data_IF_828091733386
#
_entry.id   IF_828091733386
#
_cell.length_a   1.000
_cell.length_b   1.000
_cell.length_c   1.000
_cell.angle_alpha   90.00
_cell.angle_beta   90.00
_cell.angle_gamma   90.00
#
_symmetry.space_group_name_H-M   'P 1'
#
loop_
_entity.id
_entity.type
_entity.pdbx_description
1 polymer ?
#
# COMPACT_ATOMS: atom_id res chain seq x y z
N UNK A 1 -10.55 27.25 -1.23
CA UNK A 1 -10.41 25.65 -1.24
C UNK A 1 -10.27 24.98 0.29
N UNK A 2 -11.48 24.27 0.36
CA UNK A 2 -11.50 23.03 1.48
C UNK A 2 -10.55 21.71 1.58
N UNK A 3 -9.87 22.01 2.54
CA UNK A 3 -8.77 20.73 2.94
C UNK A 3 -9.85 19.18 3.07
N UNK A 4 -10.05 18.50 1.82
CA UNK A 4 -10.84 17.36 2.06
C UNK A 4 -9.70 16.22 3.01
N UNK A 5 -10.27 15.81 4.09
CA UNK A 5 -9.55 14.76 4.53
C UNK A 5 -10.00 13.70 4.41
N UNK A 6 -9.44 12.44 3.92
CA UNK A 6 -9.44 11.06 4.01
C UNK A 6 -8.42 9.96 4.46
N UNK A 7 -9.00 9.04 4.81
CA UNK A 7 -8.24 8.05 5.34
C UNK A 7 -6.83 7.24 4.71
N UNK A 8 -6.27 7.35 5.18
CA UNK A 8 -5.08 6.49 4.39
C UNK A 8 -4.23 5.16 4.75
N UNK A 9 -3.04 4.43 4.44
CA UNK A 9 -2.38 3.62 4.73
C UNK A 9 -1.45 3.92 4.59
N UNK A 10 -0.24 4.15 5.71
CA UNK A 10 0.87 4.81 5.77
C UNK A 10 2.02 3.63 6.68
N UNK A 11 2.96 3.38 5.42
CA UNK A 11 3.99 2.72 5.61
C UNK A 11 4.93 3.42 6.20
N UNK A 12 5.41 2.91 7.81
CA UNK A 12 6.72 3.77 8.39
C UNK A 12 7.97 2.97 8.01
N UNK A 13 8.93 3.80 7.98
CA UNK A 13 10.36 3.31 8.16
C UNK A 13 10.87 3.78 9.13
N UNK A 14 10.84 2.59 9.78
CA UNK A 14 11.17 2.87 11.75
C UNK A 14 12.41 2.81 11.96
N UNK A 15 13.34 1.67 10.83
CA UNK A 15 14.88 2.10 10.72
C UNK A 15 15.40 2.86 8.96
N UNK A 16 16.30 4.05 9.58
CA UNK A 16 16.65 4.63 8.45
C UNK A 16 18.19 4.17 7.72
N UNK A 17 18.71 2.72 7.67
CA UNK A 17 19.76 2.61 7.50
C UNK A 17 19.49 2.57 5.74
N UNK A 18 20.91 2.95 5.22
CA UNK A 18 20.64 3.11 3.94
C UNK A 18 20.26 2.56 3.25
N UNK A 19 20.48 0.93 3.16
CA UNK A 19 19.48 -0.03 2.29
C UNK A 19 17.71 -0.10 2.69
N UNK A 20 17.48 0.39 3.66
CA UNK A 20 16.40 0.31 4.16
C UNK A 20 15.30 1.55 3.87
N UNK A 21 16.30 2.95 3.48
CA UNK A 21 15.74 4.11 2.71
C UNK A 21 15.68 3.44 1.41
N UNK A 22 16.96 2.86 0.68
CA UNK A 22 16.78 2.70 -0.70
C UNK A 22 15.74 1.65 -1.16
N UNK A 23 15.34 0.43 0.24
CA UNK A 23 14.26 0.27 -0.30
C UNK A 23 13.16 0.26 -0.18
N UNK A 24 12.42 1.66 0.44
CA UNK A 24 11.69 2.57 0.22
C UNK A 24 11.54 3.30 -1.05
N UNK A 25 12.64 3.57 -1.67
CA UNK A 25 12.54 4.54 -2.78
C UNK A 25 12.34 3.35 -3.67
N UNK A 26 13.10 2.20 -3.66
CA UNK A 26 12.55 1.15 -5.10
C UNK A 26 11.19 1.15 -5.15
N UNK A 27 10.29 0.88 -3.83
CA UNK A 27 9.57 0.51 -3.86
C UNK A 27 8.31 1.61 -4.30
N UNK A 28 8.52 3.34 -3.72
CA UNK A 28 7.39 3.90 -4.32
C UNK A 28 8.02 3.90 -5.40
N UNK A 29 9.17 4.33 -6.19
CA UNK A 29 9.78 4.22 -7.81
C UNK A 29 8.49 3.00 -8.90
N UNK A 30 8.40 2.08 -8.09
CA UNK A 30 7.51 1.40 -8.98
C UNK A 30 6.12 1.64 -8.36
N UNK A 31 5.64 1.82 -7.72
CA UNK A 31 4.31 2.19 -7.38
C UNK A 31 3.85 3.86 -7.89
N UNK A 32 4.35 4.14 -8.50
CA UNK A 32 3.92 5.54 -9.03
C UNK A 32 4.17 5.37 -10.39
N UNK A 33 4.59 4.29 -11.15
CA UNK A 33 4.51 3.34 -12.48
C UNK A 33 2.80 3.41 -12.60
N UNK A 34 2.34 2.53 -11.74
CA UNK A 34 0.70 1.59 -11.76
C UNK A 34 -0.59 3.06 -11.56
N UNK A 35 -1.31 3.23 -12.13
CA UNK A 35 -2.51 3.96 -11.82
C UNK A 35 -3.81 2.78 -12.93
N UNK A 36 -4.41 2.20 -11.86
CA UNK A 36 -5.61 1.23 -12.51
C UNK A 36 -6.67 0.59 -11.22
N UNK A 37 -7.37 0.54 -11.38
CA UNK A 37 -9.02 0.50 -10.39
C UNK A 37 -8.42 -1.27 -9.73
N UNK A 38 -7.76 -1.86 -10.29
CA UNK A 38 -7.36 -3.13 -9.25
C UNK A 38 -5.77 -3.29 -8.35
N UNK A 39 -5.02 -2.01 -8.52
CA UNK A 39 -3.75 -1.80 -8.26
C UNK A 39 -3.97 -0.75 -7.31
N UNK A 40 -3.33 -1.00 -5.90
CA UNK A 40 -3.39 -0.18 -4.34
C UNK A 40 -2.43 1.23 -5.55
N UNK A 41 -3.50 2.66 -4.75
CA UNK A 41 -3.08 3.63 -5.45
C UNK A 41 -1.60 4.14 -4.55
N UNK A 42 -0.65 4.47 -4.79
CA UNK A 42 0.50 5.49 -4.15
C UNK A 42 -0.01 7.03 -4.06
N UNK A 43 0.10 7.47 -2.58
CA UNK A 43 -0.41 9.24 -2.91
C UNK A 43 1.20 9.91 -3.00
N UNK A 44 2.00 9.54 -2.08
CA UNK A 44 3.37 9.96 -2.01
C UNK A 44 4.28 9.94 -0.84
N UNK A 45 5.65 10.11 -1.03
CA UNK A 45 6.58 10.15 -0.11
C UNK A 45 6.57 11.51 0.98
N UNK A 46 6.38 11.17 2.32
CA UNK A 46 6.82 12.10 3.25
C UNK A 46 8.23 12.32 4.15
N UNK A 47 9.44 12.90 3.48
CA UNK A 47 10.52 12.82 3.57
C UNK A 47 11.41 14.15 4.51
N UNK A 48 10.13 14.86 4.74
CA UNK A 48 10.85 16.02 5.29
C UNK A 48 11.66 16.11 7.06
N UNK A 49 10.86 15.18 7.45
CA UNK A 49 11.24 14.78 8.62
C UNK A 49 11.98 12.88 9.03
N UNK A 50 12.41 12.66 9.57
CA UNK A 50 12.24 11.01 9.66
C UNK A 50 11.52 10.80 10.93
N UNK A 51 11.39 9.81 11.33
CA UNK A 51 11.45 8.34 9.84
C UNK A 51 10.26 8.80 8.79
N UNK A 52 10.64 8.23 7.29
CA UNK A 52 10.18 8.58 6.36
C UNK A 52 8.83 7.62 5.95
N UNK A 53 7.69 7.81 5.73
CA UNK A 53 6.66 7.81 5.29
C UNK A 53 6.39 7.07 3.94
N UNK A 54 5.64 6.40 3.83
CA UNK A 54 4.77 5.80 2.15
C UNK A 54 3.53 6.29 2.36
N UNK A 55 3.01 6.97 1.64
CA UNK A 55 1.45 7.35 1.67
C UNK A 55 0.67 6.31 0.34
N UNK A 56 -0.26 5.65 1.16
CA UNK A 56 -0.91 5.10 0.11
C UNK A 56 -2.45 4.97 -0.31
N UNK A 57 -3.22 4.48 -0.63
CA UNK A 57 -4.27 4.30 -0.73
C UNK A 57 -4.92 3.29 0.31
N UNK A 58 -6.01 3.30 1.23
CA UNK A 58 -6.63 2.54 2.56
C UNK A 58 -7.28 1.37 2.16
N UNK A 59 -6.73 0.24 1.86
CA UNK A 59 -7.90 -1.34 1.26
C UNK A 59 -8.58 -1.19 2.73
N UNK A 60 -9.81 -1.45 2.56
CA UNK A 60 -10.51 -1.83 3.83
C UNK A 60 -10.64 -3.58 3.76
N UNK A 61 -10.55 -4.68 4.19
CA UNK A 61 -10.74 -5.95 4.45
C UNK A 61 -9.15 -6.52 4.54
N UNK A 62 -8.10 -5.76 4.77
CA UNK A 62 -6.62 -6.57 5.25
C UNK A 62 -6.19 -7.27 3.93
N UNK A 63 -5.31 -7.70 4.34
CA UNK A 63 -4.22 -8.44 3.37
C UNK A 63 -5.10 -10.12 3.21
N UNK A 64 -5.53 -10.39 1.50
CA UNK A 64 -6.22 -11.26 0.93
C UNK A 64 -6.06 -12.67 1.83
N UNK A 65 -4.74 -12.70 1.85
CA UNK A 65 -4.32 -14.17 3.16
C UNK A 65 -5.37 -14.30 4.20
N UNK A 66 -5.33 -13.40 4.90
CA UNK A 66 -5.92 -12.68 6.08
C UNK A 66 -7.22 -13.43 6.11
N UNK A 67 -7.84 -12.52 4.74
CA UNK A 67 -9.33 -12.75 4.22
C UNK A 67 -9.65 -14.18 4.33
N UNK A 68 -8.94 -14.98 3.71
CA UNK A 68 -9.41 -15.96 2.85
C UNK A 68 -9.06 -17.24 3.83
N UNK A 69 -7.84 -17.02 4.59
CA UNK A 69 -7.86 -17.62 6.39
C UNK A 69 -8.75 -17.74 7.11
N UNK A 70 -9.85 -16.69 7.72
CA UNK A 70 -10.97 -16.11 8.10
C UNK A 70 -12.29 -16.54 7.49
N UNK A 71 -11.83 -16.75 5.91
CA UNK A 71 -13.33 -16.73 5.37
C UNK A 71 -13.27 -18.15 4.70
N UNK A 72 -12.56 -19.17 4.25
CA UNK A 72 -11.72 -19.70 3.42
C UNK A 72 -12.66 -21.23 3.00
N UNK A 73 -13.65 -20.97 3.72
CA UNK A 73 -15.17 -22.38 4.03
C UNK A 73 -16.09 -21.89 2.80
N UNK A 74 -15.94 -20.39 2.59
CA UNK A 74 -17.54 -19.81 1.23
C UNK A 74 -16.63 -19.13 0.41
N UNK A 75 -15.90 -18.91 -0.10
CA UNK A 75 -14.91 -18.33 -1.34
C UNK A 75 -14.69 -19.44 -2.58
N UNK A 76 -16.32 -18.33 -3.06
CA UNK A 76 -16.57 -19.03 -4.78
C UNK A 76 -15.51 -19.04 -5.49
N UNK A 77 -14.63 -19.76 -5.74
CA UNK A 77 -13.72 -19.68 -6.64
C UNK A 77 -14.21 -19.48 -7.92
N UNK A 78 -13.98 -18.25 -8.37
CA UNK A 78 -14.40 -18.07 -10.21
C UNK A 78 -12.76 -19.13 -10.58
N UNK A 79 -13.38 -19.84 -11.87
CA UNK A 79 -12.34 -20.06 -12.58
C UNK A 79 -11.14 -18.93 -13.25
N UNK A 80 -10.21 -18.55 -13.17
CA UNK A 80 -8.85 -18.47 -13.62
C UNK A 80 -9.22 -18.83 -15.61
N UNK A 81 -9.29 -18.59 -16.02
CA UNK A 81 -9.73 -18.64 -17.19
C UNK A 81 -8.02 -18.09 -17.98
N UNK A 82 -7.05 -19.05 -18.07
CA UNK A 82 -5.88 -18.74 -18.71
C UNK A 82 -6.51 -18.41 -19.97
#
# INVERSE_FOLDING_TARGET
>A
MGSTKFKVAVKVLTDMSPENSLALWKEARVMQMYDHPNVVRMYGVANDTEPFYLVMELVLGGALNDYLKKKGKTAKTSKRTQ
#
